data_IF_891794279953
#
_entry.id   IF_891794279953
#
_cell.length_a   1.000
_cell.length_b   1.000
_cell.length_c   1.000
_cell.angle_alpha   90.00
_cell.angle_beta   90.00
_cell.angle_gamma   90.00
#
_symmetry.space_group_name_H-M   'P 1'
#
loop_
_entity.id
_entity.type
_entity.pdbx_description
1 polymer ?
#
# COMPACT_ATOMS: atom_id res chain seq x y z
N UNK A 1 84.70 -39.71 20.29
CA UNK A 1 85.03 -38.86 18.97
C UNK A 1 83.62 -38.38 17.94
N UNK A 2 83.41 -37.61 17.70
CA UNK A 2 83.10 -37.43 16.12
C UNK A 2 81.69 -37.36 16.37
N UNK A 3 80.51 -36.20 15.74
CA UNK A 3 80.99 -34.49 15.32
C UNK A 3 79.43 -34.51 15.57
N UNK A 4 79.75 -32.99 15.68
CA UNK A 4 79.18 -31.64 15.19
C UNK A 4 78.03 -32.02 13.77
N UNK A 5 77.69 -31.14 13.39
CA UNK A 5 77.35 -29.38 13.58
C UNK A 5 76.49 -28.82 12.36
N UNK A 6 75.10 -27.77 13.10
CA UNK A 6 74.44 -27.32 12.72
C UNK A 6 73.16 -27.43 11.27
N UNK A 7 73.06 -26.00 11.82
CA UNK A 7 71.87 -25.25 10.44
C UNK A 7 70.51 -26.35 10.23
N UNK A 8 69.81 -25.94 10.17
CA UNK A 8 68.61 -24.67 9.12
C UNK A 8 68.91 -25.10 7.54
N UNK A 9 68.04 -25.05 6.63
CA UNK A 9 66.95 -23.78 7.13
C UNK A 9 65.90 -23.89 5.45
N UNK A 10 64.66 -23.56 6.28
CA UNK A 10 63.19 -22.96 5.20
C UNK A 10 62.89 -23.96 3.95
N UNK A 11 61.35 -23.94 3.81
CA UNK A 11 60.30 -23.75 2.89
C UNK A 11 60.62 -25.18 1.78
N UNK A 12 59.19 -25.53 0.62
CA UNK A 12 58.08 -24.63 0.85
C UNK A 12 57.35 -25.96 -0.03
N UNK A 13 55.71 -25.55 -0.06
CA UNK A 13 54.98 -26.13 -0.53
C UNK A 13 54.71 -27.64 -2.06
N UNK A 14 53.28 -28.02 -1.52
CA UNK A 14 52.84 -28.59 -3.05
C UNK A 14 53.09 -29.39 -3.94
N UNK A 15 52.88 -30.23 -4.49
CA UNK A 15 51.82 -30.50 -5.17
C UNK A 15 51.01 -31.70 -5.70
N UNK A 16 49.13 -31.45 -5.06
CA UNK A 16 48.47 -32.88 -5.55
C UNK A 16 48.74 -34.30 -5.74
N UNK A 17 47.10 -34.85 -5.44
CA UNK A 17 46.60 -36.21 -5.97
C UNK A 17 46.85 -37.35 -6.65
N UNK A 18 46.52 -38.63 -5.96
CA UNK A 18 45.82 -39.49 -6.57
C UNK A 18 44.76 -40.44 -6.26
N UNK A 19 43.90 -40.63 -6.92
CA UNK A 19 42.51 -41.81 -6.53
C UNK A 19 42.88 -42.98 -7.51
N UNK A 20 42.92 -44.27 -6.68
CA UNK A 20 42.19 -45.47 -7.67
C UNK A 20 41.11 -45.97 -7.18
N UNK A 21 39.92 -46.61 -8.08
CA UNK A 21 38.79 -47.26 -7.67
C UNK A 21 38.60 -49.07 -7.56
N UNK A 22 37.96 -49.85 -7.73
CA UNK A 22 36.75 -49.82 -7.50
C UNK A 22 35.93 -50.36 -6.46
N UNK A 23 34.60 -51.25 -6.22
CA UNK A 23 33.59 -51.62 -7.19
C UNK A 23 32.22 -51.17 -6.38
N UNK A 24 31.31 -51.93 -6.78
CA UNK A 24 29.96 -51.49 -6.27
C UNK A 24 29.29 -53.01 -5.59
N UNK A 25 28.54 -52.16 -4.27
CA UNK A 25 28.05 -53.25 -3.35
C UNK A 25 26.95 -52.25 -2.32
N UNK A 26 25.59 -51.74 -3.34
CA UNK A 26 24.79 -50.74 -2.63
C UNK A 26 24.30 -51.00 -1.19
N UNK A 27 24.05 -50.84 -0.04
CA UNK A 27 23.10 -50.50 1.00
C UNK A 27 22.64 -48.77 0.48
N UNK A 28 21.48 -49.66 0.50
CA UNK A 28 20.17 -48.34 0.33
C UNK A 28 20.40 -47.48 1.45
N UNK A 29 21.26 -46.83 1.84
CA UNK A 29 21.45 -45.86 3.54
C UNK A 29 20.81 -44.50 3.18
N UNK A 30 19.70 -44.52 2.47
CA UNK A 30 19.15 -42.89 2.18
C UNK A 30 19.23 -42.36 3.54
N UNK A 31 20.07 -41.00 4.28
CA UNK A 31 19.89 -40.70 5.43
C UNK A 31 18.51 -40.24 5.74
N UNK A 32 17.43 -40.51 6.92
CA UNK A 32 16.40 -40.33 7.02
C UNK A 32 16.00 -39.24 6.72
N UNK A 33 15.37 -38.80 5.85
CA UNK A 33 14.47 -37.51 5.52
C UNK A 33 13.85 -37.01 6.44
N UNK A 34 14.18 -36.24 7.45
CA UNK A 34 13.62 -35.19 8.42
C UNK A 34 11.93 -35.72 8.43
N UNK A 35 11.36 -36.17 9.57
CA UNK A 35 10.22 -36.92 9.51
C UNK A 35 9.32 -35.72 9.96
N UNK A 36 8.52 -34.95 9.39
CA UNK A 36 7.56 -34.35 9.66
C UNK A 36 6.88 -34.71 10.55
N UNK A 37 6.70 -35.62 11.49
CA UNK A 37 6.13 -35.99 12.30
C UNK A 37 4.49 -35.55 12.65
N UNK A 38 3.58 -36.05 12.60
CA UNK A 38 2.17 -34.97 12.57
C UNK A 38 1.87 -34.75 14.08
N UNK A 39 2.65 -33.12 14.50
CA UNK A 39 2.17 -32.85 15.48
C UNK A 39 1.12 -32.52 16.16
N UNK A 40 -0.18 -32.68 14.88
CA UNK A 40 -1.25 -32.39 15.92
C UNK A 40 -1.78 -34.08 15.87
N UNK A 41 -1.31 -35.04 16.55
CA UNK A 41 -1.84 -36.31 16.93
C UNK A 41 -1.56 -36.11 18.35
N UNK A 42 -1.03 -35.48 19.00
CA UNK A 42 -0.58 -35.42 20.38
C UNK A 42 -1.05 -33.83 21.03
N UNK A 43 -1.98 -33.25 19.92
CA UNK A 43 -3.08 -31.78 20.79
C UNK A 43 -3.89 -32.66 20.93
N UNK A 44 -3.92 -32.81 22.27
CA UNK A 44 -5.21 -33.45 23.35
C UNK A 44 -6.09 -32.07 23.27
N UNK A 45 -6.89 -31.93 22.31
CA UNK A 45 -8.11 -30.32 22.48
C UNK A 45 -9.00 -31.52 23.33
N UNK A 46 -9.07 -30.90 24.08
CA UNK A 46 -10.58 -30.67 25.35
C UNK A 46 -11.82 -30.71 25.03
N UNK A 47 -13.13 -31.06 25.50
CA UNK A 47 -14.52 -30.57 24.61
C UNK A 47 -14.79 -29.39 25.90
N UNK A 48 -13.80 -28.23 25.72
CA UNK A 48 -14.33 -27.48 26.80
C UNK A 48 -15.18 -26.65 26.62
N UNK A 49 -16.12 -26.30 27.53
CA UNK A 49 -17.62 -25.91 26.90
C UNK A 49 -17.54 -24.14 27.16
N UNK A 50 -17.52 -23.71 25.70
CA UNK A 50 -17.51 -22.20 25.96
C UNK A 50 -17.96 -21.25 26.90
N UNK A 51 -17.21 -20.36 27.42
CA UNK A 51 -17.54 -19.71 28.77
C UNK A 51 -18.16 -18.22 28.26
N UNK A 52 -19.62 -18.55 29.08
CA UNK A 52 -21.00 -17.45 28.39
C UNK A 52 -20.66 -16.40 28.24
N UNK A 53 -19.61 -15.55 28.77
CA UNK A 53 -19.09 -14.20 28.91
C UNK A 53 -18.51 -14.30 26.98
N UNK A 54 -17.83 -14.91 26.11
CA UNK A 54 -17.27 -15.25 25.19
C UNK A 54 -18.50 -15.25 24.03
N UNK A 55 -19.39 -16.05 24.45
CA UNK A 55 -20.85 -15.96 23.80
C UNK A 55 -21.19 -14.53 23.39
N UNK A 56 -21.55 -13.73 24.48
CA UNK A 56 -21.99 -12.94 24.82
C UNK A 56 -21.30 -11.70 24.01
N UNK A 57 -20.11 -11.97 24.32
CA UNK A 57 -19.13 -10.77 23.46
C UNK A 57 -18.79 -11.14 21.65
N UNK A 58 -18.89 -12.28 21.42
CA UNK A 58 -19.04 -12.53 20.19
C UNK A 58 -20.32 -12.19 19.83
N UNK A 59 -21.49 -12.21 20.34
CA UNK A 59 -22.89 -11.91 19.72
C UNK A 59 -22.87 -10.62 19.65
N UNK A 60 -22.28 -10.11 20.41
CA UNK A 60 -22.53 -8.36 21.02
C UNK A 60 -21.10 -7.79 19.71
N UNK A 61 -20.50 -8.61 19.38
CA UNK A 61 -19.36 -8.28 17.84
C UNK A 61 -20.20 -8.51 16.58
N UNK A 62 -21.19 -9.46 16.43
CA UNK A 62 -21.77 -10.08 15.22
C UNK A 62 -22.82 -9.01 15.25
N UNK A 63 -23.71 -8.62 16.08
CA UNK A 63 -25.09 -7.14 16.00
C UNK A 63 -24.10 -6.00 15.64
N UNK A 64 -22.91 -5.87 16.15
CA UNK A 64 -22.35 -4.55 15.47
C UNK A 64 -21.42 -4.47 14.57
N UNK A 65 -21.24 -5.94 14.08
CA UNK A 65 -20.89 -5.67 12.53
C UNK A 65 -22.04 -5.64 11.85
N UNK A 66 -23.02 -6.08 11.85
CA UNK A 66 -24.07 -6.35 11.00
C UNK A 66 -24.47 -4.60 10.98
N UNK A 67 -25.08 -4.54 12.03
CA UNK A 67 -25.22 -3.10 12.23
C UNK A 67 -24.51 -1.99 10.94
N UNK A 68 -23.28 -2.07 11.30
CA UNK A 68 -22.17 -1.69 10.82
C UNK A 68 -22.48 -2.13 8.89
N UNK A 69 -22.46 -3.16 8.47
CA UNK A 69 -22.99 -3.69 7.37
C UNK A 69 -23.74 -3.34 6.85
N UNK A 70 -25.05 -2.70 7.39
CA UNK A 70 -26.01 -2.23 7.03
C UNK A 70 -26.30 -0.67 6.90
N UNK A 71 -25.02 0.07 7.54
CA UNK A 71 -25.20 1.44 8.17
C UNK A 71 -24.09 1.98 7.23
N UNK A 72 -23.50 0.93 6.72
CA UNK A 72 -21.88 1.92 6.17
C UNK A 72 -22.08 2.28 4.69
N UNK A 73 -21.90 3.34 4.61
CA UNK A 73 -22.25 4.50 3.34
C UNK A 73 -21.17 3.32 2.57
N UNK A 74 -21.51 3.11 1.42
CA UNK A 74 -20.79 2.46 0.48
C UNK A 74 -19.45 3.00 -0.16
N UNK A 75 -18.07 2.61 -0.10
CA UNK A 75 -17.19 3.52 -0.49
C UNK A 75 -17.03 4.33 -1.55
N UNK A 76 -18.17 3.95 -2.38
CA UNK A 76 -18.29 4.66 -3.64
C UNK A 76 -18.88 5.86 -3.21
N UNK A 77 -19.88 6.12 -2.34
CA UNK A 77 -20.45 7.56 -2.25
C UNK A 77 -19.41 8.25 -0.68
N UNK A 78 -18.37 7.36 -0.66
CA UNK A 78 -17.45 8.60 0.29
C UNK A 78 -16.34 9.10 -1.08
N UNK A 79 -16.24 8.02 -2.35
CA UNK A 79 -15.71 8.58 -3.30
C UNK A 79 -16.30 9.51 -4.36
N UNK A 80 -17.63 9.71 -4.35
CA UNK A 80 -18.57 10.57 -4.81
C UNK A 80 -18.95 11.74 -4.01
N UNK A 81 -18.98 11.95 -2.62
CA UNK A 81 -19.02 12.92 -1.67
C UNK A 81 -17.25 13.42 -1.59
N UNK A 82 -16.21 12.74 -2.13
CA UNK A 82 -15.10 13.24 -2.34
C UNK A 82 -14.92 13.61 -3.38
N UNK A 83 -15.83 13.64 -4.14
CA UNK A 83 -15.84 14.20 -5.71
C UNK A 83 -17.82 15.13 -5.82
N UNK A 84 -17.95 15.55 -4.82
CA UNK A 84 -19.15 16.74 -4.93
C UNK A 84 -18.24 18.04 -5.38
N UNK A 85 -18.21 18.39 -6.39
CA UNK A 85 -17.73 19.78 -6.90
C UNK A 85 -17.70 20.87 -6.15
N UNK A 86 -19.12 21.17 -5.87
CA UNK A 86 -19.62 22.01 -4.75
C UNK A 86 -19.18 22.15 -3.07
N UNK A 87 -18.88 21.04 -2.98
CA UNK A 87 -17.84 20.95 -1.40
C UNK A 87 -16.18 20.76 -1.62
N UNK A 88 -15.99 20.47 -2.78
CA UNK A 88 -14.44 20.98 -3.52
C UNK A 88 -14.38 22.26 -3.49
N UNK A 89 -15.18 22.52 -4.08
CA UNK A 89 -15.01 24.05 -4.58
C UNK A 89 -14.82 24.82 -3.53
N UNK A 90 -15.25 24.57 -2.50
CA UNK A 90 -15.65 25.51 -0.77
C UNK A 90 -14.85 25.65 -0.03
N UNK A 91 -14.45 24.06 0.13
CA UNK A 91 -13.23 23.99 0.39
C UNK A 91 -11.25 24.13 -0.08
N UNK A 92 -11.44 24.34 -1.35
CA UNK A 92 -10.01 25.04 -1.66
C UNK A 92 -10.14 26.11 -2.72
N UNK A 93 -11.45 26.13 -2.98
CA UNK A 93 -11.30 27.21 -4.57
C UNK A 93 -11.93 28.68 -3.48
N UNK A 94 -13.09 28.69 -2.97
CA UNK A 94 -13.39 29.72 -1.77
C UNK A 94 -12.14 30.36 -1.01
N UNK A 95 -11.50 30.43 -0.71
CA UNK A 95 -10.72 30.82 -0.08
C UNK A 95 -10.15 32.16 -1.17
N UNK A 96 -10.01 31.86 -2.39
CA UNK A 96 -9.41 32.91 -3.44
C UNK A 96 -9.96 33.51 -4.86
N UNK A 97 -11.66 32.87 -4.49
CA UNK A 97 -12.24 33.26 -5.57
C UNK A 97 -13.77 32.99 -4.78
N UNK A 98 -14.54 33.74 -5.66
CA UNK A 98 -16.27 33.34 -5.20
C UNK A 98 -17.05 32.97 -6.30
N UNK A 99 -18.15 32.26 -6.25
CA UNK A 99 -19.24 31.70 -6.88
C UNK A 99 -19.71 32.63 -7.76
N UNK A 100 -19.78 34.23 -7.27
CA UNK A 100 -20.16 35.14 -7.82
C UNK A 100 -19.02 35.99 -8.86
N UNK A 101 -19.29 37.11 -9.33
CA UNK A 101 -18.68 37.54 -10.49
C UNK A 101 -17.41 38.58 -9.43
N UNK A 102 -18.16 38.67 -8.03
CA UNK A 102 -17.04 39.15 -7.16
C UNK A 102 -15.65 38.77 -7.04
N UNK A 103 -14.50 40.13 -7.46
CA UNK A 103 -13.07 40.24 -7.49
C UNK A 103 -12.71 39.55 -5.70
N UNK A 104 -12.17 38.73 -5.54
CA UNK A 104 -11.13 38.66 -4.50
C UNK A 104 -9.60 38.56 -4.15
N UNK A 105 -9.56 37.22 -4.76
CA UNK A 105 -7.81 37.37 -4.80
C UNK A 105 -7.67 36.60 -6.55
N UNK A 106 -8.39 36.12 -7.12
CA UNK A 106 -9.03 36.00 -8.25
C UNK A 106 -9.61 36.72 -9.07
N UNK A 107 -10.56 36.40 -9.90
CA UNK A 107 -11.96 36.62 -10.38
C UNK A 107 -12.96 35.97 -9.69
N UNK A 108 -14.06 36.26 -9.65
CA UNK A 108 -15.16 35.84 -9.54
C UNK A 108 -16.02 34.76 -10.78
N UNK A 109 -16.45 33.82 -10.27
CA UNK A 109 -16.67 32.37 -11.05
C UNK A 109 -17.75 32.29 -12.07
N UNK A 110 -18.49 33.31 -11.69
CA UNK A 110 -19.74 33.78 -12.50
C UNK A 110 -19.60 33.76 -14.19
N UNK A 111 -20.28 32.64 -14.86
CA UNK A 111 -20.45 32.36 -16.20
C UNK A 111 -19.36 31.81 -16.86
N UNK A 112 -17.95 31.66 -15.96
CA UNK A 112 -16.74 30.69 -16.31
C UNK A 112 -17.01 30.28 -17.89
N UNK A 113 -18.28 29.19 -17.69
CA UNK A 113 -18.01 28.29 -19.35
C UNK A 113 -18.56 29.19 -20.24
N UNK A 114 -18.88 30.65 -20.23
CA UNK A 114 -18.61 31.20 -21.37
C UNK A 114 -17.63 32.11 -21.96
N UNK A 115 -16.80 31.92 -20.78
CA UNK A 115 -15.15 32.55 -21.07
C UNK A 115 -14.18 31.61 -21.26
N UNK A 116 -14.37 30.48 -21.21
CA UNK A 116 -13.28 29.50 -21.45
C UNK A 116 -13.79 27.74 -21.98
N UNK A 117 -13.46 27.29 -23.11
CA UNK A 117 -13.99 25.87 -23.12
C UNK A 117 -13.56 24.78 -22.50
N UNK A 118 -14.21 23.77 -22.34
CA UNK A 118 -13.55 22.89 -21.30
C UNK A 118 -12.57 22.09 -20.93
N UNK A 119 -11.79 22.40 -22.57
CA UNK A 119 -10.19 22.07 -22.25
C UNK A 119 -9.30 23.14 -21.89
N UNK A 120 -9.77 24.34 -22.13
CA UNK A 120 -9.33 25.21 -21.54
C UNK A 120 -9.11 25.32 -19.96
N UNK A 121 -10.77 25.25 -19.47
CA UNK A 121 -10.63 24.79 -18.00
C UNK A 121 -9.63 24.30 -17.86
N UNK A 122 -9.69 22.67 -18.12
CA UNK A 122 -8.65 21.50 -18.24
C UNK A 122 -7.95 21.59 -18.05
N UNK A 123 -7.25 22.91 -18.82
CA UNK A 123 -5.67 23.05 -19.11
C UNK A 123 -5.06 23.94 -17.93
N UNK A 124 -6.78 24.95 -16.73
CA UNK A 124 -6.33 25.79 -15.98
C UNK A 124 -5.98 25.20 -14.84
N UNK A 125 -6.97 24.38 -14.44
CA UNK A 125 -7.24 23.48 -13.48
C UNK A 125 -5.72 22.55 -13.06
N UNK A 126 -5.00 21.88 -14.21
CA UNK A 126 -4.11 20.84 -14.20
C UNK A 126 -3.24 21.83 -14.13
N UNK A 127 -2.47 23.03 -14.53
CA UNK A 127 -1.09 24.01 -14.49
C UNK A 127 -1.51 25.27 -13.85
N UNK A 128 -2.58 25.36 -13.61
CA UNK A 128 -2.76 26.60 -12.94
C UNK A 128 -2.57 27.78 -13.90
N UNK A 129 -2.89 29.76 -13.13
CA UNK A 129 -2.71 30.78 -14.04
C UNK A 129 -2.32 31.53 -12.97
N UNK A 130 -1.12 32.25 -13.44
CA UNK A 130 -0.99 33.30 -12.98
C UNK A 130 -0.28 33.06 -11.02
N UNK A 131 -1.28 33.73 -10.45
CA UNK A 131 -1.27 33.22 -8.90
C UNK A 131 -1.65 32.07 -8.04
N UNK A 132 -2.82 31.56 -9.28
CA UNK A 132 -3.45 30.19 -9.04
C UNK A 132 -2.52 29.03 -9.50
N UNK A 133 -2.76 28.51 -7.97
CA UNK A 133 -1.73 26.86 -8.28
C UNK A 133 -2.89 26.23 -9.42
N UNK A 134 -1.79 25.13 -9.73
CA UNK A 134 -2.14 23.69 -10.02
C UNK A 134 -3.13 22.85 -9.31
N UNK A 135 -4.30 22.53 -9.58
CA UNK A 135 -5.56 21.49 -8.67
C UNK A 135 -3.89 20.17 -7.93
N UNK A 136 -3.18 19.69 -8.82
CA UNK A 136 -2.79 18.81 -8.65
C UNK A 136 -1.32 18.84 -7.39
N UNK A 137 -0.96 20.35 -7.16
CA UNK A 137 -0.70 20.91 -6.31
C UNK A 137 -0.91 20.85 -4.83
N UNK A 138 -2.27 20.99 -4.95
CA UNK A 138 -2.97 21.29 -3.86
C UNK A 138 -3.28 19.56 -3.46
N UNK A 139 -2.62 19.10 -4.10
CA UNK A 139 -3.40 17.44 -3.82
C UNK A 139 -4.87 16.68 -4.18
N UNK A 140 -5.23 17.58 -5.19
CA UNK A 140 -6.28 16.68 -5.72
C UNK A 140 -6.27 15.78 -6.70
N UNK A 141 -7.13 14.89 -6.95
CA UNK A 141 -6.61 14.06 -8.06
C UNK A 141 -7.70 13.93 -9.19
N UNK A 142 -7.34 13.32 -10.29
CA UNK A 142 -8.22 13.61 -11.39
C UNK A 142 -9.67 13.50 -11.01
N UNK A 143 -10.38 12.37 -10.40
CA UNK A 143 -11.68 12.69 -10.12
C UNK A 143 -12.42 13.87 -9.55
N UNK A 144 -11.02 14.42 -8.81
CA UNK A 144 -11.70 15.53 -7.85
C UNK A 144 -11.78 17.04 -8.92
N UNK A 145 -10.67 16.86 -9.71
CA UNK A 145 -10.31 17.77 -10.99
C UNK A 145 -11.64 17.92 -11.90
N UNK A 146 -12.09 16.69 -12.01
CA UNK A 146 -12.76 16.41 -12.95
C UNK A 146 -14.00 17.16 -12.42
N UNK A 147 -14.53 16.95 -11.24
CA UNK A 147 -15.71 16.67 -10.24
C UNK A 147 -16.15 18.74 -10.30
N UNK A 148 -14.81 19.47 -9.84
CA UNK A 148 -14.52 20.49 -9.95
C UNK A 148 -14.66 21.32 -11.20
N UNK A 149 -14.36 20.85 -12.28
CA UNK A 149 -14.53 21.33 -13.53
C UNK A 149 -16.32 21.51 -14.03
N UNK A 150 -17.19 20.37 -13.49
CA UNK A 150 -18.10 19.81 -13.66
C UNK A 150 -19.12 21.07 -13.44
N UNK A 151 -18.77 21.18 -11.80
CA UNK A 151 -19.50 22.46 -10.97
C UNK A 151 -19.24 24.04 -11.55
N UNK A 152 -18.11 24.05 -11.41
CA UNK A 152 -17.38 25.33 -12.67
C UNK A 152 -17.90 25.58 -14.00
N UNK A 153 -18.71 24.39 -14.72
CA UNK A 153 -19.22 24.67 -15.70
C UNK A 153 -20.94 24.71 -15.45
N UNK A 154 -21.23 25.31 -14.13
CA UNK A 154 -22.89 24.76 -13.78
C UNK A 154 -23.27 27.22 -13.24
N UNK A 155 -21.37 27.37 -13.10
CA UNK A 155 -21.81 28.68 -12.87
C UNK A 155 -21.42 29.74 -13.63
#
# INVERSE_FOLDING_TARGET
>A
MDKDKQNSEVNNEEMKEQHPKTEHGAPTDEPPTPQVEDMSKDIRMGNAKVPRFLVVTYCLLAIWAFGYALMAVPLNQVAEVAADGETIFSQSCFGCHNVTDEFKVGPGMQDVGLKYSEEELQKILLNGIGTMPSLPNLGLNTEQIKAVKEYILTL
#
